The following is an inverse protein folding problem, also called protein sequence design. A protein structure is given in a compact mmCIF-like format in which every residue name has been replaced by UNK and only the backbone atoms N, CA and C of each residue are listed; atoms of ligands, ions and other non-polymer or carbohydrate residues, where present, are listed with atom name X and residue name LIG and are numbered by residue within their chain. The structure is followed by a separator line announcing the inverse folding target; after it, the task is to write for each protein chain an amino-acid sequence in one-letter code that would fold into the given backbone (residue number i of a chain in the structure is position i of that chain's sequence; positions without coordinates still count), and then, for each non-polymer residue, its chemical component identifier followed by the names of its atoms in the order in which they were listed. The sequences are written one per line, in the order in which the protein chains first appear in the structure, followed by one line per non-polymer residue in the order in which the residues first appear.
data_IF_531748060749
#
_entry.id   IF_531748060749
#
_cell.length_a   1.000
_cell.length_b   1.000
_cell.length_c   1.000
_cell.angle_alpha   90.00
_cell.angle_beta   90.00
_cell.angle_gamma   90.00
#
_symmetry.space_group_name_H-M   'P 1'
#
loop_
_entity.id
_entity.type
_entity.pdbx_description
1 polymer ?
#
# COMPACT_ATOMS: atom_id res chain seq x y z
N UNK A 1 44.74 4.74 21.98
CA UNK A 1 44.33 5.40 20.47
C UNK A 1 43.35 4.33 20.29
N UNK A 2 43.01 2.82 20.62
CA UNK A 2 41.82 2.59 20.44
C UNK A 2 40.31 2.92 20.76
N UNK A 3 39.83 3.82 21.92
CA UNK A 3 38.85 4.63 22.63
C UNK A 3 38.68 5.79 21.63
N UNK A 4 39.45 6.25 21.32
CA UNK A 4 39.36 7.59 20.55
C UNK A 4 39.13 7.13 18.60
N UNK A 5 39.22 5.72 18.35
CA UNK A 5 39.14 5.43 17.08
C UNK A 5 37.32 4.79 17.22
N UNK A 6 36.98 4.48 17.70
CA UNK A 6 35.69 4.24 18.74
C UNK A 6 34.42 5.24 19.01
N UNK A 7 35.05 6.33 19.22
CA UNK A 7 34.54 7.81 19.92
C UNK A 7 34.25 8.33 18.06
N UNK A 8 35.26 8.50 17.07
CA UNK A 8 35.45 8.61 15.79
C UNK A 8 34.89 8.07 14.95
N UNK A 9 34.46 6.89 14.98
CA UNK A 9 33.58 5.95 14.08
C UNK A 9 32.10 6.23 14.93
N UNK A 10 31.69 6.41 16.36
CA UNK A 10 30.32 6.76 16.58
C UNK A 10 30.26 8.36 16.34
N UNK A 11 31.24 8.98 15.71
CA UNK A 11 30.76 10.45 15.51
C UNK A 11 30.88 10.27 14.12
N UNK A 12 30.92 9.91 12.92
CA UNK A 12 31.14 9.60 11.77
C UNK A 12 29.85 8.87 11.36
N UNK A 13 29.21 7.90 12.09
CA UNK A 13 27.84 7.35 11.93
C UNK A 13 26.83 8.34 12.64
N UNK A 14 27.04 9.26 13.04
CA UNK A 14 26.26 10.53 13.65
C UNK A 14 26.31 11.19 12.55
N UNK A 15 27.59 11.95 12.06
CA UNK A 15 27.43 12.76 10.77
C UNK A 15 27.32 12.07 9.52
N UNK A 16 26.83 10.86 9.74
CA UNK A 16 26.34 10.10 8.24
C UNK A 16 24.96 9.45 8.22
N UNK A 17 24.01 10.76 9.58
CA UNK A 17 22.88 10.89 9.34
C UNK A 17 22.39 11.09 7.87
N UNK A 18 22.73 9.68 6.77
CA UNK A 18 22.11 9.92 4.99
C UNK A 18 20.89 10.85 5.48
N UNK A 19 20.38 11.62 5.01
CA UNK A 19 19.49 12.21 4.81
C UNK A 19 17.95 11.56 4.52
N UNK A 20 17.00 11.32 4.87
CA UNK A 20 16.26 10.25 4.92
C UNK A 20 15.72 10.69 3.54
N UNK A 21 15.71 9.79 2.69
CA UNK A 21 15.58 9.87 0.81
C UNK A 21 13.65 10.58 1.78
N UNK A 22 13.87 11.59 0.66
CA UNK A 22 12.09 12.10 0.47
C UNK A 22 11.47 11.43 0.18
N UNK A 23 10.14 10.65 0.71
CA UNK A 23 9.38 10.03 0.30
C UNK A 23 8.38 10.10 -1.19
N UNK A 24 9.39 9.88 -2.24
CA UNK A 24 8.89 10.13 -3.62
C UNK A 24 7.81 9.03 -3.92
N UNK A 25 6.52 9.35 -4.16
CA UNK A 25 5.43 8.74 -4.82
C UNK A 25 5.78 8.35 -6.53
N UNK A 26 6.05 7.70 -6.69
CA UNK A 26 6.06 7.37 -8.40
C UNK A 26 4.77 7.78 -9.42
N UNK A 27 3.81 7.55 -9.25
CA UNK A 27 2.41 7.82 -9.73
C UNK A 27 1.32 8.58 -8.44
N UNK A 28 0.95 9.33 -8.25
CA UNK A 28 -0.14 10.31 -7.90
C UNK A 28 -1.15 10.53 -8.27
N UNK A 29 -2.85 10.50 -8.35
CA UNK A 29 -3.69 10.91 -8.64
C UNK A 29 -4.70 11.87 -7.69
N UNK A 30 -5.34 12.35 -7.92
CA UNK A 30 -6.28 13.32 -7.00
C UNK A 30 -7.51 13.18 -8.12
N UNK A 31 -8.60 12.82 -7.25
CA UNK A 31 -9.91 12.94 -7.76
C UNK A 31 -11.31 13.54 -7.30
N UNK A 32 -12.31 14.42 -7.30
CA UNK A 32 -13.24 15.16 -7.36
C UNK A 32 -14.15 14.53 -8.00
N UNK A 33 -14.93 14.08 -7.44
CA UNK A 33 -16.63 13.99 -8.10
C UNK A 33 -17.85 14.94 -7.38
N UNK A 34 -18.19 15.37 -8.25
CA UNK A 34 -19.56 16.90 -8.10
C UNK A 34 -20.49 15.83 -9.12
N UNK A 35 -21.64 16.07 -8.16
CA UNK A 35 -23.02 16.32 -9.18
C UNK A 35 -23.50 17.38 -10.06
N UNK A 36 -23.56 17.64 -11.02
CA UNK A 36 -23.94 18.48 -12.36
C UNK A 36 -25.24 18.42 -12.20
N UNK A 37 -25.54 20.11 -11.18
CA UNK A 37 -26.81 20.40 -10.94
C UNK A 37 -27.43 21.79 -11.36
N UNK A 38 -26.65 21.97 -12.51
CA UNK A 38 -27.50 23.15 -13.16
C UNK A 38 -26.62 24.63 -12.75
N UNK A 39 -25.55 24.89 -11.80
CA UNK A 39 -24.80 25.82 -11.58
C UNK A 39 -24.27 26.17 -12.54
N UNK A 40 -23.86 27.48 -12.59
CA UNK A 40 -23.25 28.02 -13.50
C UNK A 40 -21.47 27.80 -13.37
N UNK A 41 -21.19 27.81 -11.72
CA UNK A 41 -19.85 27.45 -11.67
C UNK A 41 -19.83 26.35 -10.43
N UNK A 42 -18.89 25.60 -10.85
CA UNK A 42 -18.60 24.07 -10.26
C UNK A 42 -17.34 24.25 -9.35
N UNK A 43 -17.05 24.03 -8.21
CA UNK A 43 -16.11 24.22 -7.23
C UNK A 43 -15.42 22.80 -7.08
N UNK A 44 -14.09 22.66 -7.20
CA UNK A 44 -13.77 21.63 -6.40
C UNK A 44 -12.89 21.43 -5.50
N UNK A 45 -12.33 19.98 -4.62
CA UNK A 45 -11.58 19.67 -3.66
C UNK A 45 -11.99 20.93 -2.27
N UNK A 46 -13.42 21.27 -2.71
CA UNK A 46 -13.89 22.30 -1.30
C UNK A 46 -14.57 21.33 -0.08
N UNK A 47 -14.00 21.65 1.07
CA UNK A 47 -14.61 21.02 2.69
C UNK A 47 -16.19 21.09 2.84
N UNK A 48 -16.52 20.51 2.93
CA UNK A 48 -18.04 20.65 3.54
C UNK A 48 -18.41 20.88 4.98
N UNK A 49 -19.05 21.66 5.34
CA UNK A 49 -19.26 22.39 6.57
C UNK A 49 -19.29 21.48 8.06
N UNK A 50 -19.67 20.29 7.57
CA UNK A 50 -20.56 19.04 8.59
C UNK A 50 -19.16 17.65 7.55
N UNK A 51 -18.12 17.33 8.48
CA UNK A 51 -17.17 16.74 8.01
C UNK A 51 -17.57 15.32 7.95
N UNK A 52 -17.18 14.19 6.47
CA UNK A 52 -18.03 13.03 6.60
C UNK A 52 -17.29 12.18 7.40
N UNK A 53 -17.20 10.92 7.41
CA UNK A 53 -16.73 9.53 8.15
C UNK A 53 -15.15 9.80 7.59
N UNK A 54 -13.79 9.43 8.36
CA UNK A 54 -13.00 9.65 8.42
C UNK A 54 -12.54 7.82 7.26
N UNK A 55 -11.58 8.15 6.53
CA UNK A 55 -11.06 7.18 5.98
C UNK A 55 -10.20 6.17 6.56
N UNK A 56 -9.79 6.19 7.68
CA UNK A 56 -9.31 5.77 8.80
C UNK A 56 -10.11 4.56 9.66
N UNK A 57 -11.14 4.88 9.90
CA UNK A 57 -12.69 4.46 10.33
C UNK A 57 -13.98 4.16 9.62
N UNK A 58 -13.81 4.30 7.94
CA UNK A 58 -15.06 4.34 7.20
C UNK A 58 -14.59 2.53 6.35
N UNK A 59 -13.81 1.79 6.85
CA UNK A 59 -13.90 0.47 6.69
C UNK A 59 -14.03 -0.55 8.11
N UNK A 60 -14.29 -1.46 8.06
CA UNK A 60 -14.75 -2.24 9.38
C UNK A 60 -13.45 -3.54 9.21
N UNK A 61 -12.97 -3.39 8.09
CA UNK A 61 -12.41 -4.54 7.83
C UNK A 61 -10.47 -4.59 6.86
N UNK A 62 -9.79 -5.49 6.75
CA UNK A 62 -8.47 -5.02 5.84
C UNK A 62 -9.08 -5.41 3.86
N UNK A 63 -9.68 -6.61 4.04
CA UNK A 63 -10.77 -7.52 2.95
C UNK A 63 -11.71 -6.09 2.37
N UNK A 64 -12.46 -5.60 3.16
CA UNK A 64 -12.81 -3.70 2.41
C UNK A 64 -12.47 -2.82 1.70
N UNK A 65 -11.01 -2.59 2.55
CA UNK A 65 -9.77 -1.48 1.46
C UNK A 65 -9.43 -2.11 0.34
N UNK A 66 -9.11 -3.50 0.86
CA UNK A 66 -8.48 -4.28 -0.65
C UNK A 66 -9.65 -4.10 -1.61
N UNK A 67 -10.79 -4.55 -1.59
CA UNK A 67 -11.48 -4.42 -2.37
C UNK A 67 -12.16 -3.15 -2.31
N UNK A 68 -12.61 -2.57 -1.80
CA UNK A 68 -12.62 -0.92 -2.15
C UNK A 68 -11.08 -0.32 -3.48
N UNK A 69 -10.08 -0.89 -3.14
CA UNK A 69 -8.99 0.27 -3.87
C UNK A 69 -8.97 -0.57 -5.38
N UNK A 70 -8.94 -2.19 -5.11
CA UNK A 70 -9.75 -3.10 -6.49
C UNK A 70 -10.29 -2.56 -7.06
N UNK A 71 -11.74 -2.11 -6.73
CA UNK A 71 -12.70 -1.60 -7.69
C UNK A 71 -12.55 -0.46 -8.41
N UNK A 72 -11.20 0.54 -7.34
CA UNK A 72 -10.96 1.92 -8.26
C UNK A 72 -10.14 1.91 -9.53
N UNK A 73 -10.79 2.04 -10.50
CA UNK A 73 -10.31 1.79 -11.76
C UNK A 73 -8.64 2.84 -11.74
N UNK A 74 -8.31 3.66 -11.28
CA UNK A 74 -7.01 4.53 -11.37
C UNK A 74 -6.29 3.74 -10.33
N UNK A 75 -7.04 3.30 -9.65
CA UNK A 75 -5.56 2.65 -8.71
C UNK A 75 -5.27 1.43 -9.15
N UNK A 76 -6.29 0.40 -9.92
CA UNK A 76 -6.03 -0.82 -10.72
C UNK A 76 -4.74 -0.39 -11.84
N UNK A 77 -5.03 0.94 -12.61
CA UNK A 77 -4.16 1.44 -13.73
C UNK A 77 -2.72 1.47 -13.17
N UNK A 78 -2.63 2.20 -12.31
CA UNK A 78 -1.44 2.31 -11.07
C UNK A 78 -0.68 0.62 -11.33
N UNK A 79 -1.62 0.06 -10.22
CA UNK A 79 -0.81 -1.36 -9.85
C UNK A 79 -0.67 -2.51 -10.95
N UNK A 80 -1.62 -2.43 -11.89
CA UNK A 80 -1.08 -3.26 -13.31
C UNK A 80 0.17 -2.21 -14.20
N UNK A 81 0.10 -1.10 -14.40
CA UNK A 81 0.88 -0.33 -15.04
C UNK A 81 2.38 -0.82 -14.69
N UNK A 82 2.59 -0.89 -13.19
CA UNK A 82 3.77 -0.77 -12.83
C UNK A 82 3.91 -2.63 -12.78
N UNK A 83 3.50 -3.62 -12.31
CA UNK A 83 3.74 -5.15 -12.44
C UNK A 83 3.79 -5.55 -13.49
N UNK A 84 3.18 -5.21 -14.79
CA UNK A 84 2.71 -6.01 -16.16
C UNK A 84 2.40 -4.44 -17.15
N UNK A 85 3.72 -3.92 -17.34
CA UNK A 85 3.72 -2.48 -18.02
C UNK A 85 3.49 -2.82 -19.79
N UNK A 86 3.51 -4.19 -19.85
CA UNK A 86 2.68 -4.42 -21.23
C UNK A 86 1.95 -5.31 -21.49
N UNK A 87 0.97 -5.28 -20.28
CA UNK A 87 0.05 -6.53 -20.81
C UNK A 87 -1.46 -5.63 -20.59
N UNK A 88 -2.28 -6.04 -21.07
CA UNK A 88 -3.43 -5.47 -21.18
C UNK A 88 -4.98 -6.27 -20.76
N UNK A 89 -4.32 -7.78 -20.44
CA UNK A 89 -5.49 -8.81 -20.21
C UNK A 89 -5.14 -9.22 -18.59
N UNK A 90 -4.52 -8.35 -18.07
CA UNK A 90 -4.25 -8.64 -16.12
C UNK A 90 -5.53 -9.15 -15.86
N UNK A 91 -5.44 -10.44 -14.81
CA UNK A 91 -6.83 -10.96 -14.17
C UNK A 91 -6.56 -10.64 -12.85
N UNK A 92 -7.56 -10.21 -12.02
CA UNK A 92 -7.37 -10.18 -10.66
C UNK A 92 -8.56 -10.76 -9.66
N UNK A 93 -8.10 -11.50 -8.49
CA UNK A 93 -8.98 -11.62 -7.68
C UNK A 93 -8.60 -11.48 -6.18
N UNK A 94 -9.34 -11.06 -5.11
CA UNK A 94 -9.28 -10.74 -4.02
C UNK A 94 -9.62 -11.46 -2.80
N UNK A 95 -9.23 -11.91 -1.78
CA UNK A 95 -9.15 -13.17 -0.86
C UNK A 95 -9.56 -14.23 -1.49
N UNK A 96 -8.59 -14.64 -2.03
CA UNK A 96 -8.76 -15.78 -2.31
C UNK A 96 -8.63 -16.98 -1.19
N UNK A 97 -9.13 -18.05 -1.34
CA UNK A 97 -8.63 -19.05 -0.06
C UNK A 97 -8.33 -20.50 -0.72
N UNK A 98 -9.01 -21.44 -0.88
CA UNK A 98 -9.18 -22.99 -1.35
C UNK A 98 -9.31 -22.10 -3.06
N UNK A 99 -8.56 -23.48 -4.19
CA UNK A 99 -7.64 -24.76 -3.38
C UNK A 99 -6.43 -24.21 -3.01
N UNK A 100 -5.91 -22.79 -2.90
CA UNK A 100 -4.58 -22.77 -3.00
C UNK A 100 -4.16 -22.42 -1.54
N UNK A 101 -5.18 -21.63 -0.80
CA UNK A 101 -4.28 -21.94 0.75
C UNK A 101 -5.53 -23.16 1.44
N UNK A 102 -4.87 -23.26 2.76
CA UNK A 102 -5.02 -24.22 3.34
C UNK A 102 -6.04 -23.67 4.56
N UNK A 103 -7.22 -24.12 5.11
CA UNK A 103 -8.49 -23.31 5.87
C UNK A 103 -7.20 -23.68 7.54
N UNK A 104 -7.72 -22.70 8.61
CA UNK A 104 -6.34 -22.21 9.43
C UNK A 104 -4.90 -22.60 9.47
N UNK A 105 -4.34 -22.53 8.17
CA UNK A 105 -3.05 -22.05 7.96
C UNK A 105 -2.33 -21.20 8.13
N UNK A 106 -1.39 -20.91 8.34
CA UNK A 106 -1.03 -19.55 7.44
C UNK A 106 -0.26 -19.82 5.71
N UNK A 107 -0.08 -18.65 5.41
CA UNK A 107 -0.01 -17.66 5.73
C UNK A 107 -1.72 -16.87 5.53
N UNK A 108 -2.34 -17.37 5.06
CA UNK A 108 -4.15 -17.20 5.78
C UNK A 108 -4.50 -17.19 4.16
N UNK A 109 -5.68 -16.59 4.03
CA UNK A 109 -6.12 -16.37 2.90
C UNK A 109 -5.21 -15.20 1.66
N UNK A 110 -5.33 -15.45 0.08
CA UNK A 110 -4.64 -14.23 -0.44
C UNK A 110 -5.13 -12.96 -0.94
N UNK A 111 -4.38 -12.07 -0.19
CA UNK A 111 -5.61 -10.81 0.02
C UNK A 111 -5.91 -10.23 -1.79
N UNK A 112 -4.76 -10.45 -2.62
CA UNK A 112 -4.71 -9.99 -4.08
C UNK A 112 -3.93 -11.35 -4.95
N UNK A 113 -4.76 -11.52 -5.41
CA UNK A 113 -4.02 -12.68 -6.37
C UNK A 113 -4.26 -11.86 -8.30
N UNK A 114 -3.05 -11.66 -8.70
CA UNK A 114 -2.97 -11.28 -10.07
C UNK A 114 -1.84 -12.21 -11.25
N UNK A 115 -2.67 -12.61 -12.40
CA UNK A 115 -1.76 -12.81 -13.90
C UNK A 115 -2.36 -12.69 -14.66
N UNK A 116 -1.72 -12.70 -16.35
CA UNK A 116 -2.27 -12.37 -17.50
C UNK A 116 -3.14 -13.76 -18.20
N UNK A 117 -3.83 -13.40 -18.38
CA UNK A 117 -4.86 -14.22 -18.95
C UNK A 117 -4.02 -15.32 -19.88
N UNK A 118 -4.30 -16.38 -19.68
CA UNK A 118 -3.61 -17.64 -20.00
C UNK A 118 -1.78 -17.59 -20.34
N UNK A 119 -1.55 -16.75 -19.08
CA UNK A 119 -0.01 -17.28 -18.41
C UNK A 119 -0.06 -17.05 -16.73
N UNK A 120 -1.33 -18.20 -16.56
CA UNK A 120 -1.62 -18.46 -14.94
C UNK A 120 -0.55 -19.23 -14.57
N UNK A 121 0.82 -19.64 -15.11
CA UNK A 121 1.99 -19.83 -14.30
C UNK A 121 2.81 -18.57 -14.13
N UNK A 122 2.24 -17.87 -14.20
CA UNK A 122 3.36 -16.23 -13.92
C UNK A 122 2.49 -15.48 -12.83
N UNK A 123 1.64 -16.26 -12.24
CA UNK A 123 0.52 -15.83 -11.00
C UNK A 123 1.59 -15.07 -9.54
N UNK A 124 0.71 -13.48 -9.60
CA UNK A 124 1.23 -12.97 -8.51
C UNK A 124 0.50 -12.76 -7.41
N UNK A 125 1.18 -13.31 -5.83
CA UNK A 125 0.73 -13.06 -5.05
C UNK A 125 0.86 -11.88 -4.28
N UNK A 126 -0.30 -10.97 -3.77
CA UNK A 126 -0.03 -10.07 -3.24
C UNK A 126 -0.65 -9.99 -1.63
N UNK A 127 0.18 -9.37 -0.53
CA UNK A 127 -0.25 -9.44 0.70
C UNK A 127 -0.63 -7.80 1.39
N UNK A 128 -1.86 -7.85 1.81
CA UNK A 128 -1.64 -6.48 2.09
C UNK A 128 -2.01 -5.91 3.54
N UNK A 129 -1.06 -4.69 4.16
CA UNK A 129 -1.62 -4.66 5.44
C UNK A 129 -1.61 -3.82 5.69
N UNK A 130 -2.77 -3.11 6.46
CA UNK A 130 -2.94 -0.98 6.18
C UNK A 130 -2.33 -0.80 7.63
N UNK A 131 -2.10 0.77 7.25
CA UNK A 131 -1.53 1.72 8.39
C UNK A 131 -2.37 2.61 8.19
N UNK A 132 -2.94 3.07 9.12
CA UNK A 132 -3.91 4.15 9.62
C UNK A 132 -3.26 5.48 10.04
N UNK A 133 -3.21 6.09 9.43
CA UNK A 133 -2.61 7.88 9.80
C UNK A 133 -3.58 8.79 10.30
N UNK A 134 -4.07 9.57 11.03
CA UNK A 134 -4.78 10.55 11.22
C UNK A 134 -4.00 12.05 12.27
N UNK A 135 -4.43 13.11 11.34
CA UNK A 135 -3.87 14.38 11.37
C UNK A 135 -4.80 14.61 12.68
N UNK A 136 -3.67 15.56 13.66
CA UNK A 136 -4.90 16.17 14.84
C UNK A 136 -4.45 17.64 14.87
N UNK A 137 -5.24 18.19 15.55
CA UNK A 137 -4.71 19.77 15.48
C UNK A 137 -3.58 20.27 16.20
N UNK A 138 -2.66 21.02 15.85
CA UNK A 138 -1.99 21.09 16.86
C UNK A 138 -1.23 20.25 17.67
N UNK A 139 -0.77 18.93 17.03
CA UNK A 139 -0.48 17.78 17.64
C UNK A 139 -0.13 16.75 16.19
N UNK A 140 1.30 15.73 16.91
CA UNK A 140 1.73 14.42 15.90
C UNK A 140 0.55 13.62 15.46
N UNK A 141 0.74 13.83 14.41
CA UNK A 141 -0.40 12.56 13.79
C UNK A 141 -0.41 11.37 14.47
N UNK A 142 -1.55 10.97 14.35
CA UNK A 142 -1.65 9.41 15.15
C UNK A 142 -1.23 8.59 14.03
N UNK A 143 -0.35 7.97 14.18
CA UNK A 143 0.07 6.60 13.77
C UNK A 143 -0.21 5.16 14.00
N UNK A 144 -1.11 4.13 13.59
CA UNK A 144 -1.44 3.23 13.81
C UNK A 144 -0.80 1.94 13.30
N UNK A 145 -0.68 0.80 13.58
CA UNK A 145 -0.58 -0.95 13.00
C UNK A 145 0.55 -1.01 12.10
N UNK A 146 1.67 -0.09 12.20
CA UNK A 146 3.06 -0.35 11.82
C UNK A 146 3.54 -1.86 12.59
N UNK A 147 3.62 -1.91 13.64
CA UNK A 147 4.06 -3.14 14.48
C UNK A 147 3.52 -4.57 13.86
N UNK A 148 2.08 -4.14 13.45
CA UNK A 148 1.11 -5.23 12.86
C UNK A 148 1.82 -5.04 10.92
N UNK A 149 2.52 -4.44 10.40
CA UNK A 149 2.91 -4.62 9.07
C UNK A 149 4.19 -5.11 9.32
N UNK A 150 5.23 -4.91 10.14
CA UNK A 150 6.40 -5.16 10.64
C UNK A 150 6.33 -6.79 11.12
N UNK A 151 5.48 -7.29 11.66
CA UNK A 151 5.41 -8.46 12.35
C UNK A 151 4.51 -9.56 11.35
N UNK A 152 3.17 -9.59 11.09
CA UNK A 152 2.47 -9.78 10.22
C UNK A 152 2.49 -10.29 8.98
N UNK A 153 2.79 -8.49 8.52
CA UNK A 153 2.98 -8.54 6.86
C UNK A 153 4.01 -9.34 6.65
N UNK A 154 5.32 -9.37 6.87
CA UNK A 154 6.63 -10.05 6.42
C UNK A 154 6.26 -11.51 6.64
N UNK A 155 5.62 -11.91 7.56
CA UNK A 155 5.40 -13.35 8.05
C UNK A 155 4.67 -13.77 6.99
N UNK A 156 3.49 -13.31 6.38
CA UNK A 156 2.25 -14.06 5.59
C UNK A 156 2.92 -13.44 4.32
N UNK A 157 3.50 -12.55 3.97
CA UNK A 157 4.40 -12.21 2.43
C UNK A 157 5.63 -13.33 1.97
N UNK A 158 6.29 -13.64 3.60
CA UNK A 158 6.88 -14.80 3.24
C UNK A 158 6.31 -16.39 2.91
N UNK A 159 5.29 -17.06 3.91
CA UNK A 159 4.34 -17.69 3.81
C UNK A 159 4.01 -17.67 2.06
N UNK A 160 3.40 -16.25 1.24
CA UNK A 160 2.99 -16.48 -0.06
C UNK A 160 3.88 -16.93 -1.03
N UNK A 161 5.70 -16.36 -0.34
CA UNK A 161 6.35 -16.92 -1.07
C UNK A 161 6.70 -18.44 -0.96
N UNK A 162 6.60 -18.98 -0.30
CA UNK A 162 6.29 -20.68 0.12
C UNK A 162 5.53 -21.61 -0.61
N UNK A 163 4.24 -20.76 -0.71
CA UNK A 163 3.78 -20.81 -1.43
C UNK A 163 3.74 -21.26 -2.69
N UNK A 164 5.12 -20.70 -3.63
CA UNK A 164 5.43 -20.75 -4.70
C UNK A 164 5.05 -19.70 -6.26
N UNK A 165 4.36 -18.80 -5.50
CA UNK A 165 4.03 -17.84 -6.63
C UNK A 165 5.39 -17.29 -7.21
N UNK A 166 5.03 -16.84 -8.89
CA UNK A 166 5.87 -16.56 -9.29
C UNK A 166 6.62 -15.16 -8.81
N UNK A 167 6.01 -13.98 -8.81
CA UNK A 167 6.32 -13.14 -8.09
C UNK A 167 5.30 -12.69 -6.56
N UNK A 168 6.25 -12.09 -5.73
CA UNK A 168 5.14 -11.65 -4.44
C UNK A 168 5.43 -10.65 -3.91
N UNK A 169 4.62 -9.90 -3.53
CA UNK A 169 4.58 -8.29 -2.77
C UNK A 169 3.95 -8.37 -1.75
N UNK A 170 4.83 -7.72 -0.68
CA UNK A 170 4.04 -6.79 0.38
C UNK A 170 3.41 -5.58 0.06
N UNK A 171 1.76 -5.42 -0.04
CA UNK A 171 1.68 -3.82 -0.44
C UNK A 171 1.48 -3.48 0.59
N UNK A 172 1.87 -2.83 0.87
CA UNK A 172 1.36 -1.51 2.51
C UNK A 172 0.53 -0.33 2.20
N UNK A 173 -0.65 -0.12 2.72
CA UNK A 173 -1.89 0.93 2.09
C UNK A 173 -1.83 1.33 3.52
N UNK A 174 -1.28 3.00 3.04
CA UNK A 174 -1.53 4.14 4.26
C UNK A 174 -3.28 4.61 3.90
N UNK A 175 -3.48 4.59 4.52
CA UNK A 175 -5.01 5.30 5.06
C UNK A 175 -4.72 6.81 5.81
N UNK A 176 -4.65 7.78 4.99
CA UNK A 176 -4.07 9.11 5.79
C UNK A 176 -5.76 10.24 5.88
N UNK A 177 -6.13 10.28 6.97
CA UNK A 177 -6.71 11.37 7.20
C UNK A 177 -6.08 12.45 7.05
N UNK A 178 -6.32 13.74 6.17
CA UNK A 178 -5.23 14.92 6.68
C UNK A 178 -6.35 16.06 6.59
N UNK A 179 -7.53 15.87 6.65
CA UNK A 179 -8.28 16.74 6.79
C UNK A 179 -7.98 17.67 7.83
N UNK A 180 -7.59 17.48 8.86
CA UNK A 180 -7.03 18.67 9.80
C UNK A 180 -5.70 19.33 10.43
N UNK A 181 -4.78 18.23 8.94
CA UNK A 181 -4.12 19.87 8.54
C UNK A 181 -4.57 21.19 8.07
N UNK A 182 -4.06 22.27 8.71
CA UNK A 182 -4.20 23.63 8.44
C UNK A 182 -3.38 24.45 7.57
N UNK A 183 -2.36 23.50 6.98
CA UNK A 183 -1.94 24.52 6.01
C UNK A 183 -2.45 25.19 5.08
N UNK A 184 -2.16 26.25 5.13
CA UNK A 184 -2.49 27.28 4.14
C UNK A 184 -2.07 26.96 2.93
N UNK A 185 -3.23 27.23 1.85
CA UNK A 185 -2.83 27.34 0.34
C UNK A 185 -2.07 26.05 0.16
N UNK A 186 -2.41 24.94 0.52
CA UNK A 186 -2.03 23.20 0.33
C UNK A 186 -2.96 22.60 -0.21
N UNK A 187 -3.06 21.98 -1.45
CA UNK A 187 -3.71 21.20 -1.73
C UNK A 187 -4.06 20.36 -1.50
N UNK A 188 -2.40 19.61 -0.67
CA UNK A 188 -1.99 18.07 -0.36
C UNK A 188 -2.04 18.46 1.12
N UNK A 189 -3.22 18.40 2.22
CA UNK A 189 -3.29 17.80 3.38
C UNK A 189 -2.65 16.47 3.68
N UNK A 190 -1.51 16.31 4.20
CA UNK A 190 -1.13 14.96 4.07
C UNK A 190 -0.39 14.63 5.18
N UNK A 191 0.01 13.70 5.83
CA UNK A 191 1.04 13.34 6.93
C UNK A 191 2.19 14.03 6.78
N UNK A 192 3.32 14.47 7.11
CA UNK A 192 4.58 14.64 6.72
C UNK A 192 5.32 13.19 6.67
N UNK A 193 6.46 13.06 5.91
CA UNK A 193 7.23 11.99 5.65
C UNK A 193 7.80 11.55 6.95
N UNK A 194 8.06 12.58 7.44
CA UNK A 194 9.19 12.35 8.77
C UNK A 194 8.31 11.93 10.18
N UNK A 195 7.10 11.57 9.82
CA UNK A 195 6.29 11.43 11.21
C UNK A 195 6.12 9.52 10.69
N UNK A 196 6.53 8.93 9.31
CA UNK A 196 5.95 8.04 8.86
C UNK A 196 7.43 7.21 8.82
N UNK A 197 9.00 7.77 9.39
CA UNK A 197 9.77 6.93 9.59
C UNK A 197 10.13 5.72 9.65
N UNK A 198 9.11 5.52 10.93
CA UNK A 198 9.18 3.81 11.53
C UNK A 198 8.54 2.92 10.37
N UNK A 199 7.35 3.37 9.60
CA UNK A 199 6.98 2.81 8.38
C UNK A 199 8.23 2.61 7.20
N UNK A 200 8.48 3.50 6.76
CA UNK A 200 9.50 3.72 5.44
C UNK A 200 10.64 3.61 5.80
N UNK A 201 11.30 3.66 7.15
CA UNK A 201 12.68 3.43 7.31
C UNK A 201 12.93 2.20 8.01
N UNK A 202 11.87 1.32 7.97
CA UNK A 202 11.77 -0.45 8.34
C UNK A 202 13.21 -0.94 7.59
N UNK A 203 13.76 -1.73 8.24
CA UNK A 203 15.01 -2.60 7.59
C UNK A 203 14.31 -4.18 7.11
N UNK A 204 13.47 -3.79 6.13
CA UNK A 204 13.05 -4.78 5.15
C UNK A 204 13.83 -6.24 4.81
N UNK A 205 15.08 -5.48 4.58
CA UNK A 205 15.94 -6.24 4.14
C UNK A 205 16.60 -7.76 4.98
N UNK A 206 16.39 -7.64 6.66
CA UNK A 206 16.97 -8.36 7.27
C UNK A 206 15.33 -9.52 8.01
N UNK A 207 14.57 -8.62 7.71
CA UNK A 207 13.05 -9.19 8.24
C UNK A 207 11.99 -9.89 7.14
N UNK A 208 12.62 -9.95 5.57
CA UNK A 208 11.90 -10.82 4.71
C UNK A 208 12.48 -11.29 3.42
N UNK A 209 11.87 -11.82 2.88
CA UNK A 209 12.92 -12.74 1.93
C UNK A 209 13.41 -11.19 0.50
N UNK A 210 14.48 -11.12 0.32
CA UNK A 210 15.02 -10.33 -0.23
C UNK A 210 14.08 -10.30 -1.75
N UNK A 211 13.64 -11.72 -2.25
CA UNK A 211 13.31 -11.92 -3.73
C UNK A 211 11.21 -11.07 -3.78
N UNK A 212 10.90 -10.75 -2.56
CA UNK A 212 9.54 -10.14 -2.17
C UNK A 212 9.64 -8.95 -2.23
N UNK A 213 8.97 -8.58 -3.33
CA UNK A 213 8.83 -6.70 -3.61
C UNK A 213 8.11 -6.03 -2.13
N UNK A 214 7.96 -4.80 -2.69
CA UNK A 214 7.41 -4.23 -1.35
C UNK A 214 6.68 -2.86 -2.40
N UNK A 215 5.32 -2.43 -2.05
CA UNK A 215 4.38 -1.25 -2.50
C UNK A 215 4.19 -0.91 -1.37
N UNK A 216 4.46 0.64 -1.81
CA UNK A 216 3.16 1.13 -0.68
C UNK A 216 2.09 1.60 -1.87
N UNK A 217 0.99 2.16 -0.91
CA UNK A 217 -0.45 2.88 -1.65
C UNK A 217 -1.02 3.64 -0.83
N UNK A 218 -1.09 4.91 -0.81
CA UNK A 218 -1.06 5.88 -0.49
C UNK A 218 -2.68 6.43 -0.61
N UNK A 219 -3.56 5.99 -0.03
CA UNK A 219 -5.02 6.82 0.30
C UNK A 219 -5.51 8.21 1.13
N UNK A 220 -5.39 9.16 0.48
CA UNK A 220 -5.39 10.19 1.50
C UNK A 220 -6.91 11.33 0.89
N UNK A 221 -7.59 11.05 2.29
CA UNK A 221 -9.03 12.03 2.45
C UNK A 221 -8.13 13.75 2.95
N UNK A 222 -7.70 14.48 2.24
CA UNK A 222 -7.19 15.90 2.37
C UNK A 222 -8.61 16.77 2.39
N UNK A 223 -9.75 15.99 2.11
CA UNK A 223 -11.24 16.75 2.21
C UNK A 223 -11.94 16.74 3.38
N UNK A 224 -12.88 17.63 4.13
CA UNK A 224 -13.95 16.96 4.33
C UNK A 224 -15.06 16.36 4.26
N UNK A 225 -15.03 15.87 2.90
CA UNK A 225 -15.71 15.27 1.64
C UNK A 225 -15.66 13.68 1.73
N UNK A 226 -16.13 12.52 1.46
CA UNK A 226 -16.04 11.28 1.47
C UNK A 226 -15.16 10.79 0.57
N UNK A 227 -14.49 9.80 1.21
CA UNK A 227 -13.42 9.50 0.39
C UNK A 227 -13.79 8.98 -0.99
N UNK A 228 -15.26 8.27 -1.31
CA UNK A 228 -15.84 7.87 -2.47
C UNK A 228 -15.89 9.02 -3.34
N UNK A 229 -15.73 10.27 -2.95
CA UNK A 229 -16.16 11.81 -3.66
C UNK A 229 -14.62 12.11 -3.57
N UNK A 230 -14.13 12.66 -2.88
CA UNK A 230 -12.91 13.41 -2.99
C UNK A 230 -11.77 12.08 -2.34
N UNK A 231 -10.62 11.89 -3.18
CA UNK A 231 -9.63 11.43 -2.46
C UNK A 231 -8.07 11.89 -3.13
N UNK A 232 -6.61 11.39 -2.60
CA UNK A 232 -5.67 11.25 -3.42
C UNK A 232 -5.47 9.86 -2.96
N UNK A 233 -4.80 8.88 -4.21
CA UNK A 233 -4.39 7.90 -4.86
C UNK A 233 -2.75 7.84 -5.27
N UNK A 234 -1.98 7.22 -4.19
CA UNK A 234 -0.54 7.02 -4.70
C UNK A 234 -0.28 5.84 -4.67
N UNK A 235 0.96 5.66 -5.56
CA UNK A 235 1.46 4.20 -5.32
C UNK A 235 3.14 4.34 -5.75
N UNK A 236 3.57 3.37 -4.74
CA UNK A 236 5.28 4.21 -4.97
C UNK A 236 5.80 2.28 -4.64
N UNK A 237 6.27 1.84 -6.20
CA UNK A 237 7.15 0.51 -5.49
C UNK A 237 8.80 0.68 -5.41
N UNK A 238 8.78 0.07 -3.88
CA UNK A 238 9.96 0.36 -3.18
C UNK A 238 11.23 -0.50 -3.73
N UNK A 239 10.91 -1.88 -3.63
CA UNK A 239 11.48 -2.75 -4.16
C UNK A 239 10.70 -4.05 -5.09
N UNK A 240 11.40 -4.41 -5.76
CA UNK A 240 10.95 -4.89 -7.29
C UNK A 240 10.83 -6.42 -7.17
N UNK A 241 10.00 -7.28 -6.71
CA UNK A 241 10.19 -8.60 -6.22
C UNK A 241 10.61 -9.30 -7.58
N UNK A 242 11.73 -10.60 -7.55
CA UNK A 242 12.47 -10.91 -8.33
C UNK A 242 11.21 -12.35 -8.57
N UNK A 243 11.23 -12.67 -9.92
CA UNK A 243 10.67 -13.81 -10.90
C UNK A 243 11.35 -15.07 -10.12
N UNK A 244 10.52 -15.94 -9.50
CA UNK A 244 10.67 -17.19 -9.66
C UNK A 244 9.74 -18.35 -10.37
N UNK A 245 10.60 -19.42 -10.68
CA UNK A 245 9.30 -20.14 -11.57
C UNK A 245 8.53 -21.04 -10.58
N UNK A 246 7.14 -20.49 -11.02
CA UNK A 246 6.04 -21.01 -10.22
C UNK A 246 5.64 -22.51 -10.06
N UNK A 247 5.41 -23.15 -9.03
CA UNK A 247 5.13 -24.72 -9.09
C UNK A 247 4.28 -25.01 -9.87
N UNK A 248 3.91 -25.93 -10.38
CA UNK A 248 3.06 -26.48 -11.23
C UNK A 248 1.69 -26.38 -10.31
N UNK A 249 1.64 -27.58 -9.13
CA UNK A 249 0.35 -27.85 -8.71
C UNK A 249 0.07 -26.33 -8.55
N UNK A 250 0.72 -25.84 -8.03
CA UNK A 250 -0.18 -24.08 -8.06
C UNK A 250 -0.55 -23.43 -9.15
N UNK A 251 -0.04 -23.47 -10.57
CA UNK A 251 -0.47 -23.13 -11.57
C UNK A 251 -1.96 -23.88 -11.94
N UNK A 252 -2.34 -25.22 -11.48
CA UNK A 252 -3.53 -26.26 -11.72
C UNK A 252 -4.34 -25.38 -11.39
N UNK A 253 -4.16 -25.08 -9.37
CA UNK A 253 -5.13 -24.60 -8.60
C UNK A 253 -5.79 -23.19 -9.08
N UNK A 254 -4.78 -22.30 -9.81
CA UNK A 254 -5.08 -21.21 -10.16
C UNK A 254 -5.95 -20.76 -11.62
N UNK A 255 -5.53 -22.12 -12.95
CA UNK A 255 -6.71 -22.61 -13.75
C UNK A 255 -7.98 -22.80 -13.20
N UNK A 256 -8.12 -23.57 -12.31
CA UNK A 256 -9.53 -24.23 -11.81
C UNK A 256 -10.34 -22.94 -11.27
N UNK A 257 -9.74 -21.49 -10.55
CA UNK A 257 -10.76 -19.91 -10.08
C UNK A 257 -11.42 -20.01 -11.65
N UNK A 258 -11.07 -20.11 -12.57
CA UNK A 258 -11.82 -19.15 -13.52
C UNK A 258 -13.17 -20.53 -14.28
N UNK A 259 -13.10 -21.43 -14.15
CA UNK A 259 -13.76 -22.99 -14.39
C UNK A 259 -15.36 -22.65 -13.60
#
# INVERSE_FOLDING_TARGET
MKLMASIIKKIKNLSQKEKQPEYEVTEYVFSDRQRIDGSSTISFFVNNSEPDISVTKNFESEDEVVNWLMDNRDFRRMLFGNIFPTSSSVKYHCGVKEPITVPNKMPGDIDILLYEQGKEDNAIGIECKIVKSESRENQLPKINKITSVQKKGTKQANGYFEIGFSRVYLLIILLDDGRNYKNPNVMFRTTPSETLNELYGFDWQTQMNDNIGIIYAHVNQFTSNHINQTKGLGLRVEREAIYSKQDENLTKKIQKLNN
#
